data_IF_091743635525
#
_entry.id   IF_091743635525
#
_cell.length_a   1.000
_cell.length_b   1.000
_cell.length_c   1.000
_cell.angle_alpha   90.00
_cell.angle_beta   90.00
_cell.angle_gamma   90.00
#
_symmetry.space_group_name_H-M   'P 1'
#
loop_
_entity.id
_entity.type
_entity.pdbx_description
1 polymer ?
#
# COMPACT_ATOMS: atom_id res chain seq x y z
N UNK A 1 3.46 38.59 -4.84
CA UNK A 1 2.13 38.01 -4.54
C UNK A 1 2.29 36.56 -4.06
N UNK A 2 1.80 36.27 -2.85
CA UNK A 2 1.88 34.91 -2.31
C UNK A 2 0.95 34.02 -3.13
N UNK A 3 1.38 32.79 -3.37
CA UNK A 3 0.58 31.87 -4.16
C UNK A 3 0.64 30.43 -3.63
N UNK A 4 -0.48 29.72 -3.76
CA UNK A 4 -0.61 28.33 -3.33
C UNK A 4 -0.41 27.46 -4.57
N UNK A 5 0.75 26.83 -4.68
CA UNK A 5 1.03 25.97 -5.83
C UNK A 5 0.15 24.72 -5.86
N UNK A 6 -0.56 24.55 -6.97
CA UNK A 6 -1.45 23.41 -7.17
C UNK A 6 -0.79 22.24 -7.91
N UNK A 7 0.21 22.52 -8.73
CA UNK A 7 0.87 21.45 -9.49
C UNK A 7 2.39 21.52 -9.64
N UNK A 8 2.86 22.11 -10.74
CA UNK A 8 4.29 22.21 -11.04
C UNK A 8 5.24 22.61 -9.90
N UNK A 9 5.68 21.59 -9.16
CA UNK A 9 6.63 21.75 -8.05
C UNK A 9 7.40 20.43 -8.11
N UNK A 10 7.71 19.82 -6.97
CA UNK A 10 8.41 18.54 -6.96
C UNK A 10 7.30 17.55 -7.27
N UNK A 11 6.94 17.49 -8.55
CA UNK A 11 5.85 16.64 -8.98
C UNK A 11 4.61 17.48 -8.77
N UNK A 12 3.84 17.17 -7.73
CA UNK A 12 2.62 17.90 -7.40
C UNK A 12 2.74 18.59 -6.04
N UNK A 13 3.12 19.86 -6.05
CA UNK A 13 3.28 20.63 -4.83
C UNK A 13 1.95 21.02 -4.23
N UNK A 14 0.89 20.43 -4.76
CA UNK A 14 -0.48 20.66 -4.31
C UNK A 14 -0.64 20.50 -2.80
N UNK A 15 0.34 19.87 -2.15
CA UNK A 15 0.30 19.66 -0.70
C UNK A 15 0.05 21.00 -0.04
N UNK A 16 0.71 22.03 -0.57
CA UNK A 16 0.55 23.36 -0.04
C UNK A 16 1.79 24.22 -0.17
N UNK A 17 2.52 24.05 -1.27
CA UNK A 17 3.73 24.82 -1.49
C UNK A 17 3.37 26.29 -1.68
N UNK A 18 3.34 27.04 -0.58
CA UNK A 18 3.00 28.46 -0.62
C UNK A 18 4.23 29.34 -0.86
N UNK A 19 4.33 29.88 -2.07
CA UNK A 19 5.44 30.73 -2.46
C UNK A 19 4.96 32.08 -3.01
N UNK A 20 5.72 33.12 -2.73
CA UNK A 20 5.40 34.46 -3.21
C UNK A 20 5.87 34.64 -4.65
N UNK A 21 4.93 34.52 -5.58
CA UNK A 21 5.23 34.69 -7.00
C UNK A 21 4.91 36.12 -7.46
N UNK A 22 5.56 36.54 -8.54
CA UNK A 22 5.35 37.88 -9.07
C UNK A 22 3.89 38.03 -9.47
N UNK A 23 3.26 39.09 -8.98
CA UNK A 23 1.86 39.37 -9.31
C UNK A 23 1.82 39.66 -10.81
N UNK A 24 0.68 39.42 -11.44
CA UNK A 24 0.58 39.64 -12.87
C UNK A 24 1.02 38.35 -13.55
N UNK A 25 2.33 38.13 -13.65
CA UNK A 25 2.90 36.91 -14.24
C UNK A 25 2.16 35.72 -13.65
N UNK A 26 1.97 35.77 -12.34
CA UNK A 26 1.25 34.74 -11.64
C UNK A 26 -0.10 34.63 -12.32
N UNK A 27 -0.91 35.68 -12.21
CA UNK A 27 -2.24 35.68 -12.81
C UNK A 27 -2.30 35.65 -14.33
N UNK A 28 -1.14 35.60 -14.98
CA UNK A 28 -1.08 35.54 -16.44
C UNK A 28 -0.60 34.19 -16.98
N UNK A 29 0.16 33.47 -16.16
CA UNK A 29 0.68 32.16 -16.55
C UNK A 29 0.30 31.08 -15.54
N UNK A 30 0.84 31.13 -14.32
CA UNK A 30 0.50 30.13 -13.30
C UNK A 30 -1.01 30.04 -13.16
N UNK A 31 -1.64 31.15 -12.79
CA UNK A 31 -3.08 31.20 -12.63
C UNK A 31 -3.76 30.79 -13.92
N UNK A 32 -3.04 30.91 -15.03
CA UNK A 32 -3.60 30.54 -16.32
C UNK A 32 -3.60 29.03 -16.55
N UNK A 33 -2.50 28.36 -16.24
CA UNK A 33 -2.46 26.92 -16.45
C UNK A 33 -2.80 26.12 -15.20
N UNK A 34 -3.62 26.70 -14.32
CA UNK A 34 -4.02 26.03 -13.09
C UNK A 34 -2.90 25.61 -12.14
N UNK A 35 -1.69 26.08 -12.43
CA UNK A 35 -0.50 25.76 -11.64
C UNK A 35 -0.52 26.26 -10.20
N UNK A 36 -1.02 27.47 -10.00
CA UNK A 36 -1.08 28.08 -8.67
C UNK A 36 -2.42 28.75 -8.42
N UNK A 37 -2.64 29.21 -7.19
CA UNK A 37 -3.89 29.87 -6.85
C UNK A 37 -3.65 31.02 -5.88
N UNK A 38 -4.62 31.92 -5.74
CA UNK A 38 -4.48 33.07 -4.84
C UNK A 38 -4.32 32.62 -3.39
N UNK A 39 -3.28 33.12 -2.73
CA UNK A 39 -3.04 32.77 -1.33
C UNK A 39 -3.98 33.54 -0.41
N UNK A 40 -5.29 33.43 -0.67
CA UNK A 40 -6.29 34.11 0.14
C UNK A 40 -6.34 33.40 1.48
N UNK A 41 -6.63 34.14 2.56
CA UNK A 41 -6.71 33.56 3.90
C UNK A 41 -7.74 32.44 4.05
N UNK A 42 -8.53 32.20 3.00
CA UNK A 42 -9.53 31.14 3.00
C UNK A 42 -8.89 29.93 2.35
N UNK A 43 -8.34 30.12 1.16
CA UNK A 43 -7.68 29.05 0.43
C UNK A 43 -6.33 28.71 1.05
N UNK A 44 -6.04 29.33 2.19
CA UNK A 44 -4.80 29.09 2.93
C UNK A 44 -5.16 28.17 4.09
N UNK A 45 -6.28 28.48 4.73
CA UNK A 45 -6.75 27.68 5.84
C UNK A 45 -7.31 26.39 5.25
N UNK A 46 -8.00 26.52 4.12
CA UNK A 46 -8.60 25.38 3.42
C UNK A 46 -7.52 24.43 2.93
N UNK A 47 -6.31 24.95 2.74
CA UNK A 47 -5.19 24.12 2.33
C UNK A 47 -4.72 23.39 3.57
N UNK A 48 -4.56 24.14 4.66
CA UNK A 48 -4.12 23.58 5.93
C UNK A 48 -4.93 22.35 6.30
N UNK A 49 -6.24 22.47 6.16
CA UNK A 49 -7.15 21.38 6.45
C UNK A 49 -6.82 20.10 5.66
N UNK A 50 -6.55 20.23 4.36
CA UNK A 50 -6.24 19.07 3.52
C UNK A 50 -4.92 18.44 3.95
N UNK A 51 -3.95 19.28 4.27
CA UNK A 51 -2.65 18.77 4.69
C UNK A 51 -2.84 18.06 6.02
N UNK A 52 -3.73 18.59 6.84
CA UNK A 52 -3.97 18.00 8.14
C UNK A 52 -4.67 16.67 8.02
N UNK A 53 -5.53 16.52 7.02
CA UNK A 53 -6.22 15.25 6.86
C UNK A 53 -5.32 14.21 6.20
N UNK A 54 -4.49 14.65 5.26
CA UNK A 54 -3.56 13.76 4.57
C UNK A 54 -2.58 13.16 5.59
N UNK A 55 -2.23 13.96 6.59
CA UNK A 55 -1.32 13.58 7.66
C UNK A 55 -1.98 12.61 8.65
N UNK A 56 -3.29 12.74 8.84
CA UNK A 56 -4.02 11.88 9.75
C UNK A 56 -4.16 10.52 9.12
N UNK A 57 -4.51 10.53 7.84
CA UNK A 57 -4.70 9.32 7.06
C UNK A 57 -3.44 8.50 7.01
N UNK A 58 -2.36 9.12 6.58
CA UNK A 58 -1.09 8.43 6.52
C UNK A 58 -0.76 7.72 7.81
N UNK A 59 -1.24 8.27 8.91
CA UNK A 59 -0.99 7.73 10.23
C UNK A 59 -1.94 6.60 10.57
N UNK A 60 -3.15 6.66 10.05
CA UNK A 60 -4.11 5.61 10.33
C UNK A 60 -3.55 4.42 9.62
N UNK A 61 -3.25 4.61 8.34
CA UNK A 61 -2.73 3.54 7.55
C UNK A 61 -1.59 2.82 8.20
N UNK A 62 -0.59 3.57 8.65
CA UNK A 62 0.58 2.95 9.26
C UNK A 62 0.16 2.13 10.46
N UNK A 63 -0.73 2.71 11.26
CA UNK A 63 -1.19 2.08 12.47
C UNK A 63 -1.93 0.82 12.15
N UNK A 64 -2.65 0.82 11.04
CA UNK A 64 -3.41 -0.35 10.61
C UNK A 64 -2.46 -1.46 10.12
N UNK A 65 -1.51 -1.11 9.25
CA UNK A 65 -0.52 -2.08 8.78
C UNK A 65 0.12 -2.74 9.98
N UNK A 66 0.41 -1.97 11.00
CA UNK A 66 1.03 -2.51 12.18
C UNK A 66 0.19 -3.51 12.98
N UNK A 67 -1.12 -3.28 13.04
CA UNK A 67 -1.99 -4.17 13.80
C UNK A 67 -2.16 -5.40 12.94
N UNK A 68 -2.31 -5.17 11.64
CA UNK A 68 -2.48 -6.24 10.69
C UNK A 68 -1.29 -7.19 10.65
N UNK A 69 -0.10 -6.64 10.87
CA UNK A 69 1.11 -7.44 10.89
C UNK A 69 1.08 -8.38 12.07
N UNK A 70 0.40 -7.97 13.13
CA UNK A 70 0.30 -8.76 14.36
C UNK A 70 -0.68 -9.89 14.18
N UNK A 71 -1.77 -9.62 13.49
CA UNK A 71 -2.74 -10.65 13.26
C UNK A 71 -2.08 -11.76 12.42
N UNK A 72 -1.45 -11.38 11.30
CA UNK A 72 -0.82 -12.33 10.39
C UNK A 72 0.23 -13.25 10.99
N UNK A 73 1.11 -12.70 11.80
CA UNK A 73 2.16 -13.49 12.41
C UNK A 73 1.70 -14.49 13.46
N UNK A 74 0.38 -14.62 13.64
CA UNK A 74 -0.11 -15.60 14.61
C UNK A 74 -0.76 -16.79 13.81
N UNK A 75 -1.12 -16.53 12.54
CA UNK A 75 -1.75 -17.48 11.61
C UNK A 75 -0.84 -18.52 11.05
N UNK A 76 -1.40 -19.33 10.16
CA UNK A 76 -0.73 -20.41 9.46
C UNK A 76 -1.71 -20.76 8.38
N UNK A 77 -1.38 -20.47 7.13
CA UNK A 77 -2.26 -20.78 6.01
C UNK A 77 -2.02 -22.27 5.71
N UNK A 78 -3.09 -22.98 5.39
CA UNK A 78 -2.97 -24.39 5.07
C UNK A 78 -3.48 -24.64 3.67
N UNK A 79 -2.56 -24.88 2.75
CA UNK A 79 -2.95 -25.15 1.38
C UNK A 79 -2.62 -26.59 1.03
N UNK A 80 -3.65 -27.46 0.92
CA UNK A 80 -3.40 -28.86 0.59
C UNK A 80 -3.16 -29.02 -0.93
N UNK A 81 -2.37 -30.01 -1.30
CA UNK A 81 -2.12 -30.13 -2.71
C UNK A 81 -1.62 -31.49 -3.09
N UNK A 82 -1.93 -31.85 -4.34
CA UNK A 82 -1.53 -33.11 -4.96
C UNK A 82 -0.03 -33.10 -5.25
N UNK A 83 0.66 -34.05 -4.62
CA UNK A 83 2.10 -34.22 -4.73
C UNK A 83 2.40 -35.67 -5.07
N UNK A 84 3.64 -35.93 -5.44
CA UNK A 84 4.00 -37.28 -5.71
C UNK A 84 5.48 -37.42 -5.49
N UNK A 85 6.19 -37.18 -6.59
CA UNK A 85 7.66 -37.25 -6.75
C UNK A 85 8.55 -36.71 -5.61
N UNK A 86 8.52 -37.40 -4.46
CA UNK A 86 9.32 -37.00 -3.31
C UNK A 86 8.88 -35.70 -2.67
N UNK A 87 7.56 -35.55 -2.53
CA UNK A 87 6.98 -34.36 -1.94
C UNK A 87 6.69 -33.30 -2.97
N UNK A 88 7.27 -33.46 -4.14
CA UNK A 88 7.11 -32.52 -5.20
C UNK A 88 5.68 -32.47 -5.74
N UNK A 89 5.19 -31.25 -5.87
CA UNK A 89 3.84 -30.93 -6.34
C UNK A 89 3.60 -31.14 -7.82
N UNK A 90 2.33 -31.32 -8.19
CA UNK A 90 1.95 -31.48 -9.59
C UNK A 90 1.85 -30.13 -10.25
N UNK A 91 1.34 -29.15 -9.50
CA UNK A 91 1.23 -27.79 -10.01
C UNK A 91 2.00 -26.91 -9.06
N UNK A 92 1.66 -25.63 -8.96
CA UNK A 92 2.37 -24.75 -8.02
C UNK A 92 1.46 -23.84 -7.24
N UNK A 93 1.78 -23.67 -5.98
CA UNK A 93 0.99 -22.79 -5.12
C UNK A 93 1.50 -21.38 -5.30
N UNK A 94 0.67 -20.48 -5.79
CA UNK A 94 1.09 -19.10 -5.95
C UNK A 94 0.36 -18.10 -5.05
N UNK A 95 0.66 -16.82 -5.23
CA UNK A 95 0.05 -15.75 -4.45
C UNK A 95 -1.44 -15.71 -4.42
N UNK A 96 -2.14 -16.09 -5.50
CA UNK A 96 -3.61 -16.06 -5.47
C UNK A 96 -4.18 -17.14 -4.57
N UNK A 97 -3.60 -18.33 -4.60
CA UNK A 97 -4.08 -19.38 -3.75
C UNK A 97 -3.88 -18.97 -2.31
N UNK A 98 -2.69 -18.52 -1.99
CA UNK A 98 -2.33 -18.10 -0.64
C UNK A 98 -3.26 -17.01 -0.16
N UNK A 99 -3.53 -16.05 -1.02
CA UNK A 99 -4.43 -14.96 -0.70
C UNK A 99 -5.83 -15.51 -0.40
N UNK A 100 -6.28 -16.46 -1.22
CA UNK A 100 -7.61 -17.09 -1.08
C UNK A 100 -7.79 -17.93 0.19
N UNK A 101 -6.81 -18.75 0.50
CA UNK A 101 -6.85 -19.59 1.67
C UNK A 101 -6.79 -18.71 2.88
N UNK A 102 -6.22 -17.54 2.73
CA UNK A 102 -6.11 -16.63 3.85
C UNK A 102 -7.49 -16.03 4.12
N UNK A 103 -8.18 -15.62 3.06
CA UNK A 103 -9.51 -15.07 3.21
C UNK A 103 -10.46 -16.14 3.75
N UNK A 104 -10.51 -17.26 3.06
CA UNK A 104 -11.35 -18.37 3.43
C UNK A 104 -11.17 -18.86 4.85
N UNK A 105 -9.93 -19.02 5.30
CA UNK A 105 -9.70 -19.53 6.64
C UNK A 105 -9.50 -18.54 7.75
N UNK A 106 -9.17 -17.31 7.43
CA UNK A 106 -8.85 -16.41 8.54
C UNK A 106 -9.64 -15.13 8.54
N UNK A 107 -10.44 -14.97 7.49
CA UNK A 107 -11.29 -13.81 7.34
C UNK A 107 -10.58 -12.56 6.96
N UNK A 108 -9.38 -12.71 6.40
CA UNK A 108 -8.59 -11.57 5.97
C UNK A 108 -8.60 -11.47 4.46
N UNK A 109 -8.91 -10.29 3.94
CA UNK A 109 -8.93 -10.06 2.50
C UNK A 109 -7.69 -9.19 2.21
N UNK A 110 -6.62 -9.81 1.71
CA UNK A 110 -5.35 -9.14 1.43
C UNK A 110 -5.06 -9.16 -0.06
N UNK A 111 -4.52 -8.07 -0.61
CA UNK A 111 -4.21 -8.05 -2.05
C UNK A 111 -3.07 -9.01 -2.31
N UNK A 112 -3.21 -9.83 -3.33
CA UNK A 112 -2.15 -10.78 -3.59
C UNK A 112 -0.83 -10.10 -3.95
N UNK A 113 -0.90 -8.83 -4.36
CA UNK A 113 0.30 -8.04 -4.70
C UNK A 113 1.24 -7.80 -3.54
N UNK A 114 0.72 -7.95 -2.33
CA UNK A 114 1.49 -7.73 -1.12
C UNK A 114 2.22 -8.99 -0.68
N UNK A 115 1.81 -10.13 -1.22
CA UNK A 115 2.40 -11.41 -0.86
C UNK A 115 3.64 -11.53 -1.71
N UNK A 116 4.77 -11.18 -1.12
CA UNK A 116 6.02 -11.18 -1.85
C UNK A 116 6.59 -12.55 -2.17
N UNK A 117 5.80 -13.42 -2.81
CA UNK A 117 6.32 -14.75 -3.17
C UNK A 117 7.20 -14.61 -4.46
N UNK A 118 8.37 -15.23 -4.46
CA UNK A 118 9.24 -15.11 -5.61
C UNK A 118 8.86 -16.22 -6.56
N UNK A 119 9.55 -17.33 -6.42
CA UNK A 119 9.28 -18.50 -7.25
C UNK A 119 8.11 -19.27 -6.58
N UNK A 120 7.14 -19.69 -7.40
CA UNK A 120 5.97 -20.46 -6.94
C UNK A 120 6.34 -21.73 -6.16
N UNK A 121 5.75 -21.90 -4.98
CA UNK A 121 5.98 -23.07 -4.14
C UNK A 121 5.62 -24.37 -4.91
N UNK A 122 6.58 -25.28 -5.05
CA UNK A 122 6.34 -26.52 -5.79
C UNK A 122 6.74 -27.73 -5.00
N UNK A 123 6.54 -27.68 -3.68
CA UNK A 123 6.86 -28.81 -2.80
C UNK A 123 6.11 -28.77 -1.46
N UNK A 124 5.83 -29.95 -0.92
CA UNK A 124 5.13 -30.07 0.35
C UNK A 124 6.00 -29.52 1.49
N UNK A 125 5.38 -28.95 2.54
CA UNK A 125 6.13 -28.43 3.69
C UNK A 125 5.69 -27.06 4.20
N UNK A 126 6.58 -26.38 4.93
CA UNK A 126 6.32 -25.04 5.46
C UNK A 126 7.16 -23.94 4.78
N UNK A 127 6.54 -22.81 4.50
CA UNK A 127 7.26 -21.71 3.87
C UNK A 127 6.83 -20.39 4.46
N UNK A 128 7.79 -19.62 4.95
CA UNK A 128 7.53 -18.30 5.53
C UNK A 128 7.58 -17.33 4.38
N UNK A 129 6.44 -16.75 4.00
CA UNK A 129 6.37 -15.77 2.91
C UNK A 129 6.29 -14.32 3.47
N UNK A 130 7.06 -13.35 2.91
CA UNK A 130 7.02 -11.97 3.40
C UNK A 130 5.80 -11.30 2.84
N UNK A 131 5.22 -10.38 3.61
CA UNK A 131 4.03 -9.62 3.16
C UNK A 131 4.33 -8.14 3.40
N UNK A 132 4.26 -7.38 2.32
CA UNK A 132 4.56 -5.97 2.34
C UNK A 132 3.24 -5.24 2.53
N UNK A 133 2.92 -5.04 3.79
CA UNK A 133 1.70 -4.37 4.16
C UNK A 133 1.84 -2.86 3.97
N UNK A 134 3.05 -2.34 4.00
CA UNK A 134 3.22 -0.90 3.90
C UNK A 134 4.71 -0.62 3.65
N UNK A 135 5.07 0.57 3.08
CA UNK A 135 6.45 0.95 2.79
C UNK A 135 7.43 0.58 3.88
N UNK A 136 7.00 0.68 5.13
CA UNK A 136 7.87 0.29 6.20
C UNK A 136 7.29 -0.76 7.15
N UNK A 137 6.36 -1.58 6.65
CA UNK A 137 5.76 -2.65 7.44
C UNK A 137 5.56 -3.96 6.63
N UNK A 138 6.39 -4.96 6.97
CA UNK A 138 6.41 -6.29 6.36
C UNK A 138 6.20 -7.32 7.48
N UNK A 139 5.37 -8.32 7.19
CA UNK A 139 5.07 -9.37 8.14
C UNK A 139 5.44 -10.69 7.50
N UNK A 140 5.63 -11.69 8.34
CA UNK A 140 5.97 -13.04 7.88
C UNK A 140 4.72 -13.95 7.90
N UNK A 141 4.27 -14.42 6.76
CA UNK A 141 3.12 -15.29 6.71
C UNK A 141 3.61 -16.74 6.66
N UNK A 142 3.21 -17.59 7.61
CA UNK A 142 3.63 -18.98 7.53
C UNK A 142 2.64 -19.73 6.68
N UNK A 143 3.15 -20.33 5.63
CA UNK A 143 2.32 -21.06 4.72
C UNK A 143 2.63 -22.56 4.89
N UNK A 144 1.59 -23.39 4.96
CA UNK A 144 1.77 -24.84 5.13
C UNK A 144 1.11 -25.66 4.00
N UNK A 145 1.91 -26.25 3.12
CA UNK A 145 1.37 -27.05 2.02
C UNK A 145 1.37 -28.54 2.40
N UNK A 146 0.16 -29.09 2.48
CA UNK A 146 -0.11 -30.48 2.85
C UNK A 146 -0.61 -31.28 1.65
N UNK A 147 -0.20 -32.55 1.58
CA UNK A 147 -0.58 -33.47 0.49
C UNK A 147 -2.04 -33.88 0.60
N UNK A 148 -2.80 -33.70 -0.46
CA UNK A 148 -4.18 -34.10 -0.39
C UNK A 148 -4.44 -35.38 -1.19
N UNK A 149 -5.72 -35.77 -1.27
CA UNK A 149 -6.20 -36.96 -1.98
C UNK A 149 -5.88 -38.25 -1.23
#
# INVERSE_FOLDING_TARGET
MKVIFLKDVKGKGKKGEIKNVADGYANNFLFKQGLAIEATPANLKALEAQKQKEQRQAAEELANAKKLKEQLEKLTVTIPAKAGEGGRLFGSITSKQIAESLQAQHGLKLDKRKIELADAIRALGYTNVPVKLHPEVTATLKVHVTEQK
#
